data_IF_220388254755
#
_entry.id   IF_220388254755
#
_cell.length_a   1.000
_cell.length_b   1.000
_cell.length_c   1.000
_cell.angle_alpha   90.00
_cell.angle_beta   90.00
_cell.angle_gamma   90.00
#
_symmetry.space_group_name_H-M   'P 1'
#
loop_
_entity.id
_entity.type
_entity.pdbx_description
1 polymer ?
#
# COMPACT_ATOMS: atom_id res chain seq x y z
N UNK A 1 -16.02 -19.49 2.67
CA UNK A 1 -15.17 -18.22 2.27
C UNK A 1 -16.46 -17.41 2.15
N UNK A 2 -16.29 -16.90 2.70
CA UNK A 2 -17.33 -15.06 3.42
C UNK A 2 -16.63 -14.46 2.31
N UNK A 3 -17.20 -14.18 0.94
CA UNK A 3 -16.86 -13.05 0.38
C UNK A 3 -17.36 -11.50 0.83
N UNK A 4 -16.06 -10.83 0.97
CA UNK A 4 -15.92 -9.76 1.75
C UNK A 4 -16.93 -8.85 1.02
N UNK A 5 -18.04 -8.04 1.91
CA UNK A 5 -18.86 -7.12 1.09
C UNK A 5 -18.37 -5.69 0.80
N UNK A 6 -18.94 -5.78 -0.77
CA UNK A 6 -18.94 -4.95 -1.48
C UNK A 6 -19.23 -3.12 -0.65
N UNK A 7 -20.00 -3.09 0.39
CA UNK A 7 -19.93 -2.30 1.23
C UNK A 7 -18.61 -1.95 2.83
N UNK A 8 -18.15 -2.90 2.98
CA UNK A 8 -17.20 -2.46 3.52
C UNK A 8 -15.79 -2.17 3.16
N UNK A 9 -15.66 -3.10 1.79
CA UNK A 9 -14.58 -2.39 0.76
C UNK A 9 -14.96 -1.02 0.12
N UNK A 10 -15.73 -0.71 0.11
CA UNK A 10 -16.59 0.83 -0.12
C UNK A 10 -15.86 1.50 1.05
N UNK A 11 -16.43 1.41 2.39
CA UNK A 11 -16.54 1.79 3.31
C UNK A 11 -14.66 2.15 3.97
N UNK A 12 -13.77 1.07 3.75
CA UNK A 12 -11.85 1.41 3.47
C UNK A 12 -11.88 1.94 2.58
N UNK A 13 -12.40 1.75 0.96
CA UNK A 13 -11.56 2.93 -0.20
C UNK A 13 -12.42 4.70 0.43
N UNK A 14 -13.68 4.80 0.95
CA UNK A 14 -13.85 6.04 1.85
C UNK A 14 -13.19 6.32 2.46
N UNK A 15 -12.73 5.87 3.87
CA UNK A 15 -12.16 6.17 4.94
C UNK A 15 -10.80 6.27 4.21
N UNK A 16 -10.23 5.43 3.94
CA UNK A 16 -8.45 6.07 3.49
C UNK A 16 -8.69 7.32 2.01
N UNK A 17 -9.59 7.32 1.60
CA UNK A 17 -9.51 8.37 1.05
C UNK A 17 -9.97 10.26 1.80
N UNK A 18 -11.05 9.99 2.66
CA UNK A 18 -11.61 11.06 3.20
C UNK A 18 -10.21 11.19 4.41
N UNK A 19 -9.61 10.33 4.71
CA UNK A 19 -8.26 10.72 5.94
C UNK A 19 -7.19 11.42 5.34
N UNK A 20 -6.83 10.85 3.92
CA UNK A 20 -6.14 11.23 3.28
C UNK A 20 -6.40 12.80 2.64
N UNK A 21 -7.77 13.44 2.41
CA UNK A 21 -8.44 14.09 2.19
C UNK A 21 -7.98 15.89 3.47
N UNK A 22 -8.43 14.66 4.64
CA UNK A 22 -8.39 15.45 5.91
C UNK A 22 -6.98 15.86 6.52
N UNK A 23 -6.15 14.87 6.00
CA UNK A 23 -4.77 15.48 6.67
C UNK A 23 -4.10 16.54 6.08
N UNK A 24 -4.48 16.54 4.36
CA UNK A 24 -3.75 17.39 3.56
C UNK A 24 -4.54 18.99 3.86
N UNK A 25 -5.84 19.27 3.87
CA UNK A 25 -6.01 20.06 4.84
C UNK A 25 -5.52 21.07 6.82
N UNK A 26 -5.43 19.97 6.85
CA UNK A 26 -4.48 20.58 8.24
C UNK A 26 -3.16 21.15 8.44
N UNK A 27 -2.92 20.41 7.27
CA UNK A 27 -1.27 21.10 7.00
C UNK A 27 -0.83 21.86 5.50
N UNK A 28 -1.50 22.82 5.11
CA UNK A 28 -1.09 23.63 4.16
C UNK A 28 0.80 23.48 3.97
N UNK A 29 0.91 23.56 2.60
CA UNK A 29 0.35 23.46 1.40
C UNK A 29 1.37 22.77 0.46
N UNK A 30 1.51 21.48 -0.06
CA UNK A 30 1.99 20.64 -1.44
C UNK A 30 0.70 19.85 -1.66
N UNK A 31 0.06 20.10 -2.76
CA UNK A 31 -0.54 19.03 -3.08
C UNK A 31 -2.27 19.83 -3.03
N UNK A 32 -2.99 20.79 -4.05
CA UNK A 32 -3.69 21.35 -4.43
C UNK A 32 -5.37 20.19 -3.55
N UNK A 33 -6.02 20.86 -2.69
CA UNK A 33 -7.22 20.11 -1.83
C UNK A 33 -8.40 20.00 -2.85
N UNK A 34 -8.09 20.89 -4.48
CA UNK A 34 -9.17 21.13 -4.89
C UNK A 34 -9.38 19.67 -5.86
N UNK A 35 -8.24 19.21 -6.30
CA UNK A 35 -7.86 17.92 -7.12
C UNK A 35 -8.73 16.36 -7.06
N UNK A 36 -9.30 16.28 -5.69
CA UNK A 36 -10.11 14.94 -4.92
C UNK A 36 -11.38 15.41 -5.27
N UNK A 37 -11.66 16.57 -4.86
CA UNK A 37 -13.56 16.70 -4.86
C UNK A 37 -13.85 17.22 -5.93
N UNK A 38 -13.35 17.96 -7.11
CA UNK A 38 -13.98 18.07 -8.19
C UNK A 38 -14.56 16.72 -9.05
N UNK A 39 -13.60 15.95 -8.51
CA UNK A 39 -14.19 14.15 -9.49
C UNK A 39 -14.67 13.36 -8.59
N UNK A 40 -15.01 13.22 -7.15
CA UNK A 40 -15.69 12.43 -6.57
C UNK A 40 -17.30 12.96 -6.28
N UNK A 41 -17.84 12.09 -6.84
CA UNK A 41 -19.58 12.13 -6.90
C UNK A 41 -19.75 11.20 -5.86
N UNK A 42 -20.41 11.36 -4.49
CA UNK A 42 -21.53 10.68 -4.14
C UNK A 42 -23.09 10.66 -4.10
N UNK A 43 -23.73 9.62 -4.33
CA UNK A 43 -24.91 9.43 -4.35
C UNK A 43 -25.33 8.33 -4.01
N UNK A 44 -26.49 8.27 -2.98
CA UNK A 44 -26.67 7.12 -1.84
C UNK A 44 -25.00 6.79 -1.46
N UNK A 45 -25.13 5.47 -1.55
CA UNK A 45 -23.83 4.17 -0.80
C UNK A 45 -23.15 4.30 -2.01
N UNK A 46 -22.45 4.94 -3.28
CA UNK A 46 -22.08 5.00 -3.92
C UNK A 46 -21.33 6.09 -4.14
N UNK A 47 -19.93 5.90 -4.59
CA UNK A 47 -18.78 6.83 -4.89
C UNK A 47 -18.50 6.62 -6.12
N UNK A 48 -17.99 7.60 -7.03
CA UNK A 48 -17.87 7.49 -8.16
C UNK A 48 -16.17 8.93 -8.14
N UNK A 49 -15.33 8.27 -8.24
CA UNK A 49 -14.22 8.92 -9.15
C UNK A 49 -13.74 8.61 -10.29
N UNK A 50 -14.06 10.01 -11.00
CA UNK A 50 -13.85 10.17 -12.54
C UNK A 50 -12.28 10.84 -12.54
N UNK A 51 -11.64 10.46 -12.46
CA UNK A 51 -10.08 11.03 -12.86
C UNK A 51 -9.80 11.02 -14.15
N UNK A 52 -9.20 12.45 -14.64
CA UNK A 52 -8.65 12.42 -16.02
C UNK A 52 -8.13 11.19 -16.22
N UNK A 53 -6.49 10.72 -15.78
CA UNK A 53 -5.57 9.76 -15.71
C UNK A 53 -5.83 8.70 -15.05
N UNK A 54 -5.87 7.35 -15.37
CA UNK A 54 -5.80 6.17 -14.88
C UNK A 54 -4.91 5.00 -15.15
N UNK A 55 -4.13 4.61 -14.54
CA UNK A 55 -2.80 3.61 -15.06
C UNK A 55 -2.97 2.87 -13.87
N UNK A 56 -2.26 1.61 -13.91
CA UNK A 56 -1.45 0.49 -13.35
C UNK A 56 0.46 1.39 -13.05
N UNK A 57 0.49 1.20 -11.93
CA UNK A 57 1.60 1.36 -11.70
C UNK A 57 2.85 1.15 -11.61
N UNK A 58 3.02 0.03 -12.57
CA UNK A 58 4.34 -0.81 -13.02
C UNK A 58 3.77 0.07 -14.93
N UNK A 59 2.62 0.58 -15.25
CA UNK A 59 2.83 0.80 -16.78
C UNK A 59 2.85 2.07 -16.45
N UNK A 60 2.16 2.87 -15.48
CA UNK A 60 3.35 4.14 -15.05
C UNK A 60 4.68 4.46 -15.52
N UNK A 61 5.35 3.58 -14.04
CA UNK A 61 7.28 3.51 -13.98
C UNK A 61 7.44 3.10 -15.49
N UNK A 62 7.26 2.21 -16.29
CA UNK A 62 7.99 2.07 -17.18
C UNK A 62 7.93 3.07 -18.42
N UNK A 63 6.62 3.91 -18.50
CA UNK A 63 6.65 5.31 -19.10
C UNK A 63 7.33 6.44 -18.35
N UNK A 64 7.43 6.74 -17.48
CA UNK A 64 7.68 7.78 -16.47
C UNK A 64 9.15 7.51 -16.24
N UNK A 65 9.40 6.51 -15.94
CA UNK A 65 10.49 6.26 -15.02
C UNK A 65 11.12 6.52 -13.56
N UNK A 66 11.77 6.49 -13.05
CA UNK A 66 12.45 6.66 -10.90
C UNK A 66 11.44 8.25 -11.40
N UNK A 67 10.89 7.86 -9.81
CA UNK A 67 10.33 8.62 -8.85
C UNK A 67 11.36 9.63 -8.52
N UNK A 68 10.42 10.59 -8.19
CA UNK A 68 11.33 12.14 -7.13
C UNK A 68 10.98 11.52 -6.11
N UNK A 69 11.81 11.93 -5.02
CA UNK A 69 11.65 11.56 -3.53
C UNK A 69 10.19 12.21 -2.70
N UNK A 70 9.70 13.14 -3.42
CA UNK A 70 8.04 13.53 -2.74
C UNK A 70 7.23 12.95 -3.46
N UNK A 71 7.78 12.26 -4.66
CA UNK A 71 6.69 11.23 -5.14
C UNK A 71 6.62 9.98 -4.85
N UNK A 72 7.88 9.28 -4.38
CA UNK A 72 7.23 8.44 -3.57
C UNK A 72 7.00 8.38 -1.94
N UNK A 73 7.34 9.76 -1.36
CA UNK A 73 7.03 10.07 0.22
C UNK A 73 4.94 9.74 0.20
N UNK A 74 4.87 10.64 -0.93
CA UNK A 74 3.30 10.18 -1.46
C UNK A 74 2.64 9.16 -1.57
N UNK A 75 3.52 8.36 -2.22
CA UNK A 75 3.24 6.64 -2.25
C UNK A 75 2.61 6.21 -1.12
N UNK A 76 4.30 6.38 -0.04
CA UNK A 76 4.22 5.87 1.02
C UNK A 76 2.70 6.14 1.99
N UNK A 77 2.54 7.72 2.18
CA UNK A 77 1.43 7.91 2.81
C UNK A 77 0.05 7.81 2.05
N UNK A 78 -0.45 7.30 0.90
CA UNK A 78 -1.37 6.72 0.14
C UNK A 78 -1.90 5.24 0.81
N UNK A 79 -0.23 4.49 0.69
CA UNK A 79 -0.84 3.71 1.19
C UNK A 79 -0.69 3.39 2.59
N UNK A 80 0.24 3.84 3.49
CA UNK A 80 -0.22 4.03 5.12
C UNK A 80 -2.01 4.35 5.22
N UNK A 81 -2.38 4.77 5.09
CA UNK A 81 -3.65 5.46 5.16
C UNK A 81 -4.74 4.13 4.19
N UNK A 82 -4.51 3.29 3.11
CA UNK A 82 -5.19 2.86 3.20
C UNK A 82 -5.36 1.13 3.87
N UNK A 83 -3.95 0.84 4.21
CA UNK A 83 -4.01 -0.26 5.03
C UNK A 83 -3.89 -0.17 6.82
N UNK A 84 -3.53 1.08 7.12
CA UNK A 84 -4.65 1.43 8.75
C UNK A 84 -5.80 1.26 8.42
N UNK A 85 -6.68 2.01 7.09
CA UNK A 85 -8.13 1.57 6.90
C UNK A 85 -8.44 0.25 6.85
N UNK A 86 -7.62 -1.05 6.11
CA UNK A 86 -7.66 -2.25 6.35
C UNK A 86 -7.83 -3.10 7.36
N UNK A 87 -6.64 -2.81 8.36
CA UNK A 87 -6.44 -2.88 9.78
C UNK A 87 -7.79 -2.85 11.20
N UNK A 88 -8.41 -1.86 10.54
CA UNK A 88 -9.44 -1.03 11.01
C UNK A 88 -10.63 -1.41 11.33
N UNK A 89 -10.71 -2.74 10.32
CA UNK A 89 -11.72 -3.44 9.29
C UNK A 89 -11.39 -5.42 9.08
N UNK A 90 -10.47 -5.28 10.31
CA UNK A 90 -9.98 -6.91 10.97
C UNK A 90 -9.87 -7.41 9.43
N UNK A 91 -8.69 -6.28 8.30
CA UNK A 91 -8.25 -7.16 7.06
C UNK A 91 -6.75 -6.93 6.68
N UNK A 92 -6.11 -7.69 6.63
CA UNK A 92 -4.64 -7.39 5.31
C UNK A 92 -4.38 -8.14 4.44
N UNK A 93 -3.60 -7.39 3.85
CA UNK A 93 -2.93 -8.17 2.36
C UNK A 93 -1.58 -9.25 2.92
N UNK A 94 -1.79 -10.28 2.15
CA UNK A 94 -0.09 -11.26 2.51
C UNK A 94 0.88 -10.30 1.22
N UNK A 95 0.25 -10.02 0.06
CA UNK A 95 1.37 -9.25 -0.54
C UNK A 95 0.99 -8.37 -1.54
N UNK A 96 1.75 -7.49 -2.04
CA UNK A 96 1.25 -6.11 -2.76
C UNK A 96 2.49 -5.71 -4.00
N UNK A 97 1.76 -5.87 -5.35
CA UNK A 97 2.91 -5.65 -6.47
C UNK A 97 2.42 -4.16 -6.98
N UNK A 98 3.17 -3.80 -7.94
CA UNK A 98 3.06 -2.53 -8.66
C UNK A 98 1.84 -2.66 -9.93
N UNK A 99 1.20 -3.78 -9.76
CA UNK A 99 0.32 -4.28 -10.71
C UNK A 99 -1.16 -4.20 -10.11
N UNK A 100 -1.23 -4.34 -8.82
CA UNK A 100 -2.47 -4.23 -7.58
C UNK A 100 -2.70 -2.54 -7.51
N UNK A 101 -1.39 -1.91 -7.96
CA UNK A 101 -1.96 -0.31 -7.93
C UNK A 101 -2.14 0.34 -8.91
N UNK A 102 -3.08 1.65 -9.23
CA UNK A 102 -3.29 2.61 -10.04
C UNK A 102 -2.71 3.42 -9.68
N UNK A 103 -2.43 4.58 -10.46
CA UNK A 103 -1.70 5.69 -10.50
C UNK A 103 -3.00 6.63 -10.84
N UNK A 104 -3.50 7.54 -9.92
CA UNK A 104 -4.70 8.75 -10.24
C UNK A 104 -3.99 10.06 -10.59
N UNK A 105 -4.63 10.38 -11.45
CA UNK A 105 -4.13 11.60 -12.21
C UNK A 105 -2.94 12.58 -11.28
N UNK A 106 -1.76 11.16 -11.84
CA UNK A 106 -0.26 11.20 -11.51
C UNK A 106 0.08 11.09 -10.28
N UNK A 107 -0.56 11.63 -9.14
CA UNK A 107 -0.06 12.31 -7.48
C UNK A 107 -0.47 11.03 -6.78
N UNK A 108 -1.56 10.85 -7.01
CA UNK A 108 -2.09 9.71 -5.86
C UNK A 108 -2.14 8.03 -6.40
N UNK A 109 -2.34 6.74 -5.46
CA UNK A 109 -1.84 5.85 -5.45
C UNK A 109 -3.25 4.82 -5.00
N UNK A 110 -3.60 4.13 -5.47
CA UNK A 110 -4.90 3.23 -4.86
C UNK A 110 -4.73 1.93 -5.09
N UNK A 111 -4.62 1.11 -4.08
CA UNK A 111 -4.33 -0.47 -4.21
C UNK A 111 -5.92 -0.63 -4.95
N UNK A 112 -5.92 -2.17 -6.30
CA UNK A 112 -7.39 -1.56 -6.73
C UNK A 112 -7.14 -3.26 -6.87
N UNK A 113 -6.25 -4.69 -6.95
CA UNK A 113 -6.29 -5.35 -6.59
C UNK A 113 -6.67 -6.15 -5.23
N UNK A 114 -8.03 -6.75 -4.62
CA UNK A 114 -8.77 -6.67 -3.46
C UNK A 114 -8.80 -7.83 -3.30
N UNK A 115 -8.09 -8.88 -4.16
CA UNK A 115 -8.24 -10.68 -4.50
C UNK A 115 -7.43 -11.13 -3.53
N UNK A 116 -5.75 -10.25 -3.00
CA UNK A 116 -5.19 -10.82 -1.90
C UNK A 116 -5.52 -10.14 -0.67
N UNK A 117 -6.85 -9.89 -0.25
CA UNK A 117 -7.27 -9.32 0.82
C UNK A 117 -7.79 -10.83 1.62
N UNK A 118 -7.22 -10.67 2.55
CA UNK A 118 -7.75 -11.79 3.47
C UNK A 118 -7.99 -11.18 4.87
N UNK A 119 -9.24 -11.78 5.86
CA UNK A 119 -9.92 -11.52 6.80
C UNK A 119 -8.75 -12.01 7.90
N UNK A 120 -8.30 -11.29 8.74
CA UNK A 120 -7.38 -11.38 10.41
C UNK A 120 -8.60 -12.02 11.29
N UNK A 121 -7.58 -13.24 11.43
CA UNK A 121 -8.52 -14.19 12.63
C UNK A 121 -8.11 -13.38 13.92
N UNK A 122 -9.09 -14.21 15.17
CA UNK A 122 -9.04 -13.13 16.45
C UNK A 122 -7.46 -12.98 17.13
N UNK A 123 -6.71 -13.68 16.38
CA UNK A 123 -5.32 -13.04 17.05
C UNK A 123 -5.07 -12.38 16.30
N UNK A 124 -5.48 -11.43 15.00
CA UNK A 124 -5.00 -10.79 14.75
C UNK A 124 -3.67 -11.01 13.38
N UNK A 125 -3.69 -12.35 12.74
CA UNK A 125 -2.96 -12.86 11.92
C UNK A 125 -3.24 -12.92 10.84
N UNK A 126 -3.37 -13.36 9.42
CA UNK A 126 -3.78 -13.24 8.26
C UNK A 126 -3.52 -14.83 8.11
N UNK A 127 -4.85 -15.49 8.22
CA UNK A 127 -4.66 -17.20 7.93
C UNK A 127 -4.63 -17.72 6.03
N UNK A 128 -3.77 -18.13 5.68
CA UNK A 128 -3.47 -18.62 4.28
C UNK A 128 -3.84 -19.93 3.99
N UNK A 129 -5.09 -19.94 3.13
CA UNK A 129 -5.70 -21.54 3.53
C UNK A 129 -5.24 -22.06 1.89
N UNK A 130 -5.03 -21.06 1.01
CA UNK A 130 -4.61 -21.06 -0.71
C UNK A 130 -3.30 -21.17 -1.39
N UNK A 131 -2.80 -21.43 -2.09
CA UNK A 131 -1.33 -21.18 -2.59
C UNK A 131 -1.16 -20.10 -3.07
N UNK A 132 -0.27 -19.29 -2.77
CA UNK A 132 -0.38 -18.19 -3.61
C UNK A 132 0.82 -18.01 -4.71
N UNK A 133 1.39 -17.06 -5.55
CA UNK A 133 2.79 -16.79 -6.15
C UNK A 133 3.52 -16.40 -5.68
N UNK A 134 4.79 -16.66 -4.87
CA UNK A 134 5.82 -16.01 -4.61
C UNK A 134 6.93 -14.96 -5.51
N UNK A 135 7.02 -13.53 -5.71
CA UNK A 135 7.46 -13.12 -6.32
C UNK A 135 8.75 -11.83 -5.65
N UNK A 136 9.04 -11.01 -6.42
CA UNK A 136 10.05 -9.99 -5.75
C UNK A 136 9.67 -9.06 -4.51
N UNK A 137 8.44 -8.92 -3.98
CA UNK A 137 7.86 -7.86 -3.26
C UNK A 137 7.56 -8.91 -2.59
N UNK A 138 7.13 -10.31 -2.58
CA UNK A 138 6.80 -11.31 -1.38
C UNK A 138 7.73 -11.50 0.09
N UNK A 139 7.16 -11.30 0.74
CA UNK A 139 8.06 -11.21 2.50
C UNK A 139 9.07 -12.04 2.17
N UNK A 140 10.52 -12.27 3.19
CA UNK A 140 11.08 -13.44 3.12
C UNK A 140 10.34 -14.80 3.95
N UNK A 141 9.41 -14.64 4.88
CA UNK A 141 8.63 -15.63 5.91
C UNK A 141 7.75 -16.02 4.87
N UNK A 142 6.97 -15.70 3.63
CA UNK A 142 6.08 -16.16 2.56
C UNK A 142 6.86 -16.90 2.01
N UNK A 143 7.75 -16.55 1.12
CA UNK A 143 8.73 -17.76 0.30
C UNK A 143 8.98 -19.09 0.55
N UNK A 144 9.46 -19.40 2.32
CA UNK A 144 9.59 -20.02 3.07
C UNK A 144 8.32 -21.50 3.33
N UNK A 145 7.23 -21.09 2.98
CA UNK A 145 5.93 -21.55 3.54
C UNK A 145 6.28 -23.06 2.25
N UNK A 146 6.10 -24.51 3.75
CA UNK A 146 5.83 -25.66 2.67
C UNK A 146 4.22 -25.89 3.04
N UNK A 147 4.02 -25.73 3.86
CA UNK A 147 2.58 -26.35 4.21
C UNK A 147 1.84 -25.42 3.98
N UNK A 148 0.31 -25.76 4.04
CA UNK A 148 -0.73 -24.81 3.90
C UNK A 148 -1.95 -25.78 4.88
N UNK A 149 -2.64 -24.96 5.52
CA UNK A 149 -3.03 -23.35 6.14
C UNK A 149 -1.87 -22.99 7.23
N UNK A 150 -1.59 -22.10 6.86
CA UNK A 150 -0.25 -21.14 7.83
C UNK A 150 -1.01 -19.84 8.15
N UNK A 151 -0.65 -19.59 9.58
CA UNK A 151 -0.78 -18.21 10.26
C UNK A 151 0.37 -17.21 9.84
N UNK A 152 0.16 -15.69 9.20
CA UNK A 152 0.95 -15.07 9.13
C UNK A 152 0.91 -13.85 9.78
N UNK A 153 2.02 -12.54 10.46
CA UNK A 153 2.05 -11.46 10.76
C UNK A 153 1.38 -10.48 9.01
N UNK A 154 0.65 -9.68 9.88
CA UNK A 154 0.05 -8.96 8.67
C UNK A 154 0.99 -7.98 8.16
N UNK A 155 1.81 -7.25 8.98
CA UNK A 155 3.61 -6.52 8.44
C UNK A 155 4.11 -7.15 7.39
N UNK A 156 3.56 -8.66 6.56
CA UNK A 156 4.32 -9.03 5.31
C UNK A 156 3.84 -8.13 4.42
N UNK A 157 2.49 -7.42 4.02
CA UNK A 157 2.13 -6.60 3.18
C UNK A 157 3.48 -5.41 3.39
N UNK A 158 3.74 -5.18 4.34
CA UNK A 158 4.64 -3.73 5.00
C UNK A 158 6.18 -3.71 3.94
N UNK A 159 6.48 -5.00 4.04
CA UNK A 159 7.47 -5.55 3.25
C UNK A 159 7.20 -5.08 1.66
N UNK A 160 6.17 -5.86 1.38
CA UNK A 160 6.06 -5.45 -0.11
C UNK A 160 5.99 -3.80 -0.67
N UNK A 161 5.58 -2.96 0.36
CA UNK A 161 5.70 -1.83 -0.01
C UNK A 161 6.72 -0.68 0.37
N UNK A 162 7.68 -1.52 0.90
CA UNK A 162 9.28 -0.97 0.87
C UNK A 162 10.17 -1.34 -0.13
N UNK A 163 9.61 -2.72 -0.38
CA UNK A 163 10.39 -3.32 -2.15
C UNK A 163 10.02 -2.61 -3.08
N UNK A 164 8.29 -1.92 -3.36
CA UNK A 164 7.87 -1.36 -4.40
C UNK A 164 8.88 0.43 -3.92
N UNK A 165 8.95 0.93 -3.02
CA UNK A 165 9.27 2.54 -2.67
C UNK A 165 10.74 2.41 -3.57
N UNK A 166 11.72 1.06 -3.14
CA UNK A 166 13.15 1.08 -3.49
C UNK A 166 12.79 0.80 -5.32
N UNK A 167 12.22 -0.20 -5.77
CA UNK A 167 11.93 0.18 -7.19
C UNK A 167 11.52 1.20 -7.46
N UNK A 168 10.95 2.08 -6.78
CA UNK A 168 10.14 3.66 -7.67
C UNK A 168 11.75 4.64 -7.85
N UNK A 169 12.67 4.20 -6.76
CA UNK A 169 13.41 5.08 -6.95
C UNK A 169 14.54 4.59 -8.25
N UNK A 170 14.25 3.10 -8.67
CA UNK A 170 15.41 2.85 -9.55
C UNK A 170 16.17 1.75 -8.64
N UNK A 171 16.39 1.32 -7.46
CA UNK A 171 17.18 1.06 -6.31
C UNK A 171 16.71 -0.86 -6.32
N UNK A 172 17.40 -1.81 -6.48
CA UNK A 172 17.21 -2.77 -5.60
C UNK A 172 17.77 -3.10 -4.67
N UNK A 173 16.79 -3.96 -3.49
CA UNK A 173 17.39 -4.25 -2.63
C UNK A 173 18.64 -4.19 -2.57
N UNK A 174 19.42 -3.84 -1.25
CA UNK A 174 20.56 -3.90 -0.93
C UNK A 174 21.10 -2.86 -0.21
N UNK A 175 22.21 -2.90 0.39
CA UNK A 175 23.13 -1.86 1.38
C UNK A 175 23.75 -0.66 0.76
N UNK A 176 23.99 -0.84 -0.42
CA UNK A 176 24.60 0.06 -1.13
C UNK A 176 23.70 1.46 -1.95
N UNK A 177 22.35 0.85 -2.19
CA UNK A 177 21.57 1.79 -2.44
C UNK A 177 20.51 2.55 -1.56
N UNK A 178 20.23 1.64 -0.21
CA UNK A 178 19.38 1.99 1.13
C UNK A 178 20.65 2.57 1.53
N UNK A 179 21.98 3.15 1.47
CA UNK A 179 22.48 4.19 1.91
C UNK A 179 22.71 5.57 1.26
N UNK A 180 22.03 5.26 -0.22
CA UNK A 180 21.86 6.49 -0.56
C UNK A 180 20.57 7.09 -0.05
N UNK A 181 19.72 6.32 0.47
CA UNK A 181 18.78 6.96 1.00
C UNK A 181 18.94 7.52 2.35
N UNK A 182 20.30 7.37 2.77
CA UNK A 182 20.67 7.76 4.53
C UNK A 182 20.49 9.31 4.29
N UNK A 183 20.94 10.30 5.42
CA UNK A 183 19.46 10.00 6.17
C UNK A 183 18.48 10.82 5.94
N UNK A 184 17.23 10.07 5.65
CA UNK A 184 15.83 10.38 5.44
C UNK A 184 15.55 9.65 5.87
N UNK A 185 13.24 10.29 6.65
CA UNK A 185 12.61 9.74 6.98
C UNK A 185 12.24 8.59 5.67
N UNK A 186 12.50 8.32 4.53
CA UNK A 186 11.92 6.82 3.56
C UNK A 186 12.90 5.96 4.10
N UNK A 187 14.72 6.66 4.40
CA UNK A 187 15.17 5.53 4.93
C UNK A 187 14.76 4.72 5.87
N UNK A 188 14.62 5.59 7.24
CA UNK A 188 14.64 4.85 8.15
C UNK A 188 12.59 4.12 8.01
N UNK A 189 11.55 4.62 7.54
CA UNK A 189 10.27 4.29 7.21
C UNK A 189 10.91 2.55 6.61
N UNK A 190 11.59 2.48 5.47
CA UNK A 190 11.94 1.59 3.88
C UNK A 190 12.72 0.57 5.44
N UNK A 191 13.63 0.36 6.46
CA UNK A 191 14.38 -0.10 7.08
C UNK A 191 13.60 -0.56 8.10
N UNK A 192 12.67 -0.37 8.96
CA UNK A 192 11.56 -0.77 9.40
C UNK A 192 10.24 -1.78 9.02
N UNK A 193 10.22 -1.62 7.57
CA UNK A 193 9.77 -1.98 7.10
C UNK A 193 10.15 -3.65 6.35
N UNK A 194 11.44 -3.79 6.74
CA UNK A 194 12.53 -4.93 5.93
C UNK A 194 12.72 -5.79 7.14
N UNK A 195 12.51 -5.14 8.14
CA UNK A 195 13.04 -5.74 9.19
C UNK A 195 13.22 -7.31 9.02
N UNK A 196 14.39 -8.16 9.54
CA UNK A 196 13.99 -9.53 9.24
C UNK A 196 12.91 -10.35 9.92
N UNK A 197 12.65 -10.03 11.61
CA UNK A 197 11.52 -10.50 12.39
C UNK A 197 10.32 -10.03 11.63
N UNK A 198 9.21 -10.63 11.41
CA UNK A 198 7.84 -9.59 10.77
C UNK A 198 7.31 -9.14 11.86
N UNK A 199 7.33 -9.51 12.90
CA UNK A 199 6.28 -8.65 14.49
C UNK A 199 7.23 -7.54 14.72
N UNK A 200 8.52 -7.25 14.17
CA UNK A 200 9.14 -6.16 14.72
C UNK A 200 8.78 -5.54 13.59
N UNK A 201 8.60 -5.71 12.28
CA UNK A 201 7.89 -4.62 11.43
C UNK A 201 6.65 -3.31 11.31
N UNK A 202 7.24 -2.08 11.38
CA UNK A 202 6.09 -1.01 11.34
C UNK A 202 6.30 0.02 10.04
N UNK A 203 4.98 -0.25 9.72
CA UNK A 203 4.60 1.10 9.10
C UNK A 203 4.54 2.49 9.33
N UNK A 204 5.75 3.06 9.61
CA UNK A 204 5.78 4.15 10.40
C UNK A 204 7.09 5.23 10.11
N UNK A 205 6.48 6.28 9.25
CA UNK A 205 7.09 7.36 8.59
C UNK A 205 7.03 8.06 9.59
N UNK A 206 8.25 8.83 9.62
CA UNK A 206 8.54 9.57 11.18
C UNK A 206 9.38 10.96 10.42
#
# INVERSE_FOLDING_TARGET
>A
MKELDNSLFLTIVISALSESARRLSTNTPIVDENIWFRNIKKSGNKITVSPNKLTKLSTYFKKNGVFTYGKVLRFIICMGLQLTALTKNNCGFIHITMDDIVVIDDDWFLITNFDNISLLTKDGKINITTPFSANKFTAPELRDIKTLPIDVEPPCSYYSIAIICLSLFGFEYNKDNMDKLYPSPVYFFIERCLYEEPEKRAFLLI
#
